data_IF_693265585315
#
_entry.id   IF_693265585315
#
_cell.length_a   1.000
_cell.length_b   1.000
_cell.length_c   1.000
_cell.angle_alpha   90.00
_cell.angle_beta   90.00
_cell.angle_gamma   90.00
#
_symmetry.space_group_name_H-M   'P 1'
#
loop_
_entity.id
_entity.type
_entity.pdbx_description
1 polymer ?
#
# COMPACT_ATOMS: atom_id res chain seq x y z
N UNK A 1 -12.94 -20.69 6.02
CA UNK A 1 -11.92 -19.07 6.43
C UNK A 1 -12.00 -17.95 5.61
N UNK A 2 -11.98 -16.98 6.46
CA UNK A 2 -11.87 -15.32 5.57
C UNK A 2 -10.34 -15.06 5.29
N UNK A 3 -10.83 -15.09 3.25
CA UNK A 3 -9.36 -14.83 2.70
C UNK A 3 -9.39 -13.65 2.77
N UNK A 4 -7.51 -13.50 3.08
CA UNK A 4 -7.55 -12.03 3.38
C UNK A 4 -7.42 -11.17 2.30
N UNK A 5 -6.66 -9.86 2.03
CA UNK A 5 -7.06 -9.24 1.07
C UNK A 5 -5.85 -9.52 0.39
N UNK A 6 -4.74 -9.84 0.95
CA UNK A 6 -3.53 -10.12 0.18
C UNK A 6 -3.88 -11.22 -0.19
N UNK A 7 -4.25 -12.70 -0.11
CA UNK A 7 -4.55 -13.46 -0.54
C UNK A 7 -5.57 -13.37 -2.10
N UNK A 8 -6.51 -12.20 -2.16
CA UNK A 8 -7.18 -11.94 -2.77
C UNK A 8 -6.44 -11.17 -3.91
N UNK A 9 -5.61 -10.20 -3.44
CA UNK A 9 -4.57 -10.00 -4.40
C UNK A 9 -3.61 -11.20 -5.16
N UNK A 10 -2.90 -11.67 -5.05
CA UNK A 10 -2.37 -12.87 -4.92
C UNK A 10 -3.18 -13.26 -6.65
N UNK A 11 -4.22 -14.19 -6.01
CA UNK A 11 -5.39 -14.77 -7.29
C UNK A 11 -5.15 -13.30 -8.29
N UNK A 12 -5.99 -12.41 -8.25
CA UNK A 12 -5.74 -10.90 -8.81
C UNK A 12 -4.50 -11.49 -10.05
N UNK A 13 -3.46 -11.36 -9.35
CA UNK A 13 -1.94 -11.36 -10.22
C UNK A 13 -2.05 -12.53 -10.95
N UNK A 14 -2.15 -13.57 -10.19
CA UNK A 14 -2.34 -14.93 -10.58
C UNK A 14 -3.03 -15.12 -11.95
N UNK A 15 -4.43 -14.89 -11.88
CA UNK A 15 -5.03 -14.60 -13.12
C UNK A 15 -4.86 -13.38 -14.73
N UNK A 16 -3.90 -12.68 -13.89
CA UNK A 16 -3.46 -11.91 -15.36
C UNK A 16 -1.96 -12.59 -15.84
N UNK A 17 -1.73 -13.61 -15.58
CA UNK A 17 -0.62 -14.42 -16.04
C UNK A 17 1.07 -14.42 -15.62
N UNK A 18 1.34 -13.38 -14.24
CA UNK A 18 1.97 -12.74 -13.82
C UNK A 18 2.96 -13.93 -12.94
N UNK A 19 4.11 -14.00 -13.31
CA UNK A 19 5.21 -15.31 -12.45
C UNK A 19 4.97 -14.80 -10.86
N UNK A 20 4.73 -16.29 -10.41
CA UNK A 20 4.39 -16.52 -9.22
C UNK A 20 5.35 -15.62 -8.14
N UNK A 21 7.16 -15.64 -8.44
CA UNK A 21 7.74 -15.14 -7.43
C UNK A 21 7.06 -13.54 -7.51
N UNK A 22 6.92 -12.68 -8.55
CA UNK A 22 6.27 -11.53 -8.89
C UNK A 22 5.12 -11.50 -7.43
N UNK A 23 3.88 -12.22 -8.28
CA UNK A 23 2.76 -12.08 -7.33
C UNK A 23 2.87 -12.31 -5.85
N UNK A 24 3.78 -13.24 -4.89
CA UNK A 24 4.24 -13.60 -3.72
C UNK A 24 5.17 -12.46 -3.45
N UNK A 25 5.93 -11.24 -3.76
CA UNK A 25 6.67 -10.42 -3.54
C UNK A 25 5.96 -9.24 -3.11
N UNK A 26 4.76 -8.79 -4.08
CA UNK A 26 4.09 -7.75 -3.82
C UNK A 26 2.88 -7.90 -3.32
N UNK A 27 2.00 -9.38 -3.10
CA UNK A 27 1.03 -9.47 -2.35
C UNK A 27 1.33 -9.70 -0.84
N UNK A 28 2.42 -9.90 -0.65
CA UNK A 28 3.03 -11.05 0.81
C UNK A 28 3.60 -9.90 1.50
N UNK A 29 4.82 -9.33 0.76
CA UNK A 29 5.91 -8.66 0.81
C UNK A 29 5.71 -6.98 1.00
N UNK A 30 5.10 -6.57 -0.16
CA UNK A 30 4.89 -4.83 -0.29
C UNK A 30 3.60 -4.30 0.00
N UNK A 31 2.49 -5.17 -0.19
CA UNK A 31 1.29 -4.68 -0.06
C UNK A 31 0.72 -5.50 1.15
N UNK A 32 1.18 -5.85 1.82
CA UNK A 32 1.34 -6.27 3.07
C UNK A 32 0.51 -5.69 4.29
N UNK A 33 -0.25 -4.59 4.05
CA UNK A 33 -1.54 -3.82 4.31
C UNK A 33 -2.89 -4.11 4.16
N UNK A 34 -4.25 -4.04 4.07
CA UNK A 34 -5.21 -3.97 3.72
C UNK A 34 -6.18 -3.25 2.76
N UNK A 35 -5.12 -1.46 3.56
CA UNK A 35 -5.17 -0.35 2.44
C UNK A 35 -4.78 -0.44 1.54
N UNK A 36 -3.05 -0.98 1.42
CA UNK A 36 -2.38 -1.25 0.10
C UNK A 36 -2.80 -2.62 -0.90
N UNK A 37 -3.23 -3.41 -0.10
CA UNK A 37 -3.90 -4.52 -0.87
C UNK A 37 -5.06 -3.94 -1.77
N UNK A 38 -5.52 -2.93 -0.62
CA UNK A 38 -7.12 -2.53 -1.36
C UNK A 38 -6.90 -2.09 -2.98
N UNK A 39 -6.23 -1.22 -2.62
CA UNK A 39 -5.67 0.11 -3.36
C UNK A 39 -4.58 -0.75 -4.82
N UNK A 40 -4.19 -1.66 -4.85
CA UNK A 40 -3.65 -2.47 -6.01
C UNK A 40 -4.43 -3.15 -6.59
N UNK A 41 -5.71 -4.06 -5.62
CA UNK A 41 -6.63 -4.80 -5.93
C UNK A 41 -7.34 -3.99 -7.08
N UNK A 42 -7.71 -2.58 -6.65
CA UNK A 42 -8.18 -1.86 -7.46
C UNK A 42 -7.73 -1.11 -8.99
N UNK A 43 -6.74 -1.08 -8.88
CA UNK A 43 -5.56 -0.47 -9.92
C UNK A 43 -6.16 -2.12 -10.95
N UNK A 44 -5.75 -3.24 -10.52
CA UNK A 44 -5.77 -4.43 -11.40
C UNK A 44 -7.70 -4.71 -12.03
N UNK A 45 -8.30 -4.09 -10.95
CA UNK A 45 -9.41 -4.24 -11.41
C UNK A 45 -10.53 -3.28 -12.85
N UNK A 46 -9.06 -2.14 -12.98
CA UNK A 46 -9.70 -1.01 -14.17
C UNK A 46 -8.76 -1.26 -15.09
N UNK A 47 -7.73 -1.95 -14.74
CA UNK A 47 -6.86 -2.42 -15.65
C UNK A 47 -6.59 -3.60 -16.76
N UNK A 48 -6.94 -3.88 -17.98
CA UNK A 48 -7.28 -5.20 -18.67
C UNK A 48 -6.33 -5.98 -18.57
N UNK A 49 -4.76 -5.45 -18.83
CA UNK A 49 -3.63 -6.00 -19.36
C UNK A 49 -2.45 -4.95 -19.06
N UNK A 50 -2.26 -4.50 -17.79
CA UNK A 50 -0.83 -3.87 -17.64
C UNK A 50 0.40 -4.90 -17.65
N UNK A 51 1.72 -4.06 -18.37
CA UNK A 51 2.56 -5.06 -18.14
C UNK A 51 3.19 -5.27 -16.88
N UNK A 52 3.96 -6.00 -16.32
CA UNK A 52 4.40 -6.42 -15.09
C UNK A 52 5.17 -4.85 -14.58
N UNK A 53 6.12 -4.28 -15.54
CA UNK A 53 6.47 -3.20 -15.40
C UNK A 53 5.30 -1.73 -14.70
N UNK A 54 3.92 -1.56 -15.37
CA UNK A 54 2.74 -0.85 -15.18
C UNK A 54 2.40 -1.54 -13.68
N UNK A 55 2.27 -2.18 -12.99
CA UNK A 55 1.87 -3.22 -11.88
C UNK A 55 2.76 -2.98 -11.28
N UNK A 56 4.04 -3.04 -11.18
CA UNK A 56 5.20 -2.37 -10.12
C UNK A 56 5.48 -0.92 -9.86
N UNK A 57 5.25 -0.48 -11.15
CA UNK A 57 4.67 1.16 -11.27
C UNK A 57 3.63 1.23 -10.21
N UNK A 58 2.50 1.09 -10.10
CA UNK A 58 1.64 1.55 -9.60
C UNK A 58 1.66 1.23 -8.16
N UNK A 59 2.55 -0.45 -8.00
CA UNK A 59 3.00 -0.79 -6.37
C UNK A 59 3.66 0.45 -5.51
N UNK A 60 4.93 1.18 -6.33
CA UNK A 60 5.84 1.92 -6.04
C UNK A 60 4.69 2.86 -5.96
N UNK A 61 3.78 3.83 -6.47
CA UNK A 61 3.28 5.01 -6.42
C UNK A 61 2.25 4.91 -4.85
N UNK A 62 1.06 3.43 -4.98
CA UNK A 62 0.87 3.18 -3.74
C UNK A 62 1.70 3.42 -2.01
N UNK A 63 2.80 2.75 -2.28
CA UNK A 63 4.02 2.53 -0.97
C UNK A 63 4.37 4.27 -1.06
N UNK A 64 4.62 4.77 -1.81
CA UNK A 64 4.76 6.33 -1.74
C UNK A 64 3.66 7.15 -1.11
N UNK A 65 2.49 7.16 -1.86
CA UNK A 65 1.19 6.95 -0.70
C UNK A 65 1.41 7.36 0.30
N UNK A 66 1.40 6.19 0.87
CA UNK A 66 1.64 5.40 2.43
C UNK A 66 2.59 5.77 3.26
N UNK A 67 3.62 6.41 2.66
CA UNK A 67 4.89 7.19 3.36
C UNK A 67 4.06 8.15 3.96
N UNK A 68 3.99 9.09 2.62
CA UNK A 68 3.14 10.78 2.39
C UNK A 68 2.70 10.81 3.54
N UNK A 69 1.52 10.06 3.91
CA UNK A 69 0.84 9.64 5.18
C UNK A 69 1.12 9.76 6.34
N UNK A 70 2.24 8.76 6.16
CA UNK A 70 2.80 8.42 7.59
C UNK A 70 3.48 9.65 8.16
N UNK A 71 4.71 10.00 7.27
CA UNK A 71 5.47 11.27 7.64
C UNK A 71 4.72 12.77 8.10
N UNK A 72 3.37 12.60 7.11
CA UNK A 72 2.72 13.94 7.20
C UNK A 72 2.16 13.48 8.98
N UNK A 73 1.57 12.32 9.14
CA UNK A 73 0.93 12.47 10.88
C UNK A 73 2.08 12.84 12.01
N UNK A 74 3.01 12.06 11.37
CA UNK A 74 4.67 12.56 12.61
C UNK A 74 5.02 13.94 12.56
N UNK A 75 4.87 14.69 11.56
CA UNK A 75 4.71 16.01 11.83
C UNK A 75 3.77 16.44 12.74
N UNK A 76 2.64 16.67 12.38
CA UNK A 76 1.32 17.21 12.74
C UNK A 76 1.13 16.79 14.07
N UNK A 77 2.11 15.78 14.98
CA UNK A 77 1.89 14.80 16.18
C UNK A 77 2.63 16.04 16.86
N UNK A 78 4.61 15.99 16.09
CA UNK A 78 5.44 16.87 16.72
C UNK A 78 5.25 18.09 17.06
N UNK A 79 4.10 18.72 16.12
CA UNK A 79 4.05 20.29 16.32
C UNK A 79 2.44 19.90 17.43
N UNK A 80 2.02 19.37 17.64
CA UNK A 80 0.89 18.81 18.67
C UNK A 80 1.69 18.94 19.91
N UNK A 81 2.79 18.41 19.70
CA UNK A 81 3.63 18.15 21.25
C UNK A 81 4.75 19.46 21.83
N UNK A 82 5.10 19.91 20.93
CA UNK A 82 5.62 21.31 20.79
C UNK A 82 4.46 22.30 20.86
N UNK A 83 3.40 22.62 20.93
CA UNK A 83 2.00 23.31 21.05
C UNK A 83 1.61 22.67 22.39
N UNK A 84 1.46 21.69 22.96
CA UNK A 84 1.75 21.37 24.30
C UNK A 84 2.10 22.22 25.33
N UNK A 85 3.84 21.49 25.08
CA UNK A 85 4.84 22.56 25.76
C UNK A 85 4.45 23.98 26.38
N UNK A 86 4.37 24.50 24.80
CA UNK A 86 4.09 26.34 25.07
C UNK A 86 3.20 26.30 25.44
N UNK A 87 1.59 25.52 25.60
CA UNK A 87 0.23 25.98 26.32
C UNK A 87 0.15 25.68 27.65
N UNK A 88 1.20 24.06 28.28
CA UNK A 88 1.35 23.81 29.91
C UNK A 88 2.16 24.52 30.31
N UNK A 89 3.29 25.48 29.45
CA UNK A 89 4.71 25.80 29.79
C UNK A 89 5.49 24.54 30.67
N UNK A 90 6.43 25.11 31.51
CA UNK A 90 7.45 23.89 32.14
C UNK A 90 6.83 24.30 33.21
#
# INVERSE_FOLDING_TARGET
MAQSKQDELYKALQQKGYPDSLCREIAYKQMNTDYTATRMLGYLYRTSDPRPEDVVDEMLAILSDRNAIIQKKELEHAQTTINKVYREGL
#
